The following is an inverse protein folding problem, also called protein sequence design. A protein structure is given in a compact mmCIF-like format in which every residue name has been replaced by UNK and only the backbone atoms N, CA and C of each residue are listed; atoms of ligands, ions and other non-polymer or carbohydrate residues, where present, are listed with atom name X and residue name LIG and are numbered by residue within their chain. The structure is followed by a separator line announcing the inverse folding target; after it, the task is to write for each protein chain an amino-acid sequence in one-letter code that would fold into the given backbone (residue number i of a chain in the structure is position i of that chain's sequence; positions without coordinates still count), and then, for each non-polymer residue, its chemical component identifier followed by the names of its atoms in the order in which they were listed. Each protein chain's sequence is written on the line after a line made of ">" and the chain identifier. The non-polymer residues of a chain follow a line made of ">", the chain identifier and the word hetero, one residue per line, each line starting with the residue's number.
data_IF_216254571237
#
_entry.id   IF_216254571237
#
_cell.length_a   1.000
_cell.length_b   1.000
_cell.length_c   1.000
_cell.angle_alpha   90.00
_cell.angle_beta   90.00
_cell.angle_gamma   90.00
#
_symmetry.space_group_name_H-M   'P 1'
#
loop_
_entity.id
_entity.type
_entity.pdbx_description
1 polymer ?
#
# COMPACT_ATOMS: atom_id res chain seq x y z
N UNK A 1 16.43 13.17 -15.83
CA UNK A 1 17.73 12.90 -16.34
C UNK A 1 18.40 14.03 -18.14
N UNK A 2 17.51 13.84 -19.13
CA UNK A 2 17.89 14.72 -20.19
C UNK A 2 17.95 16.25 -20.04
N UNK A 3 16.57 16.85 -19.18
CA UNK A 3 16.36 18.14 -19.07
C UNK A 3 17.59 18.39 -18.25
N UNK A 4 18.15 17.69 -16.96
CA UNK A 4 19.20 18.26 -16.27
C UNK A 4 20.52 17.95 -16.93
N UNK A 5 20.67 17.34 -18.49
CA UNK A 5 21.81 17.29 -19.60
C UNK A 5 21.35 18.52 -20.38
N UNK A 6 20.36 18.61 -20.66
CA UNK A 6 20.06 20.11 -21.16
C UNK A 6 20.68 21.13 -20.84
N UNK A 7 20.66 21.63 -19.23
CA UNK A 7 20.41 22.32 -18.56
C UNK A 7 22.66 22.69 -18.18
N UNK A 8 22.76 21.12 -18.28
CA UNK A 8 24.14 21.15 -18.58
C UNK A 8 24.64 21.48 -19.67
N UNK A 9 24.77 21.20 -20.63
CA UNK A 9 24.75 21.89 -21.76
C UNK A 9 24.83 23.79 -21.88
N UNK A 10 23.78 23.84 -21.35
CA UNK A 10 23.55 25.25 -21.95
C UNK A 10 23.92 26.07 -20.95
N UNK A 11 24.41 25.34 -19.84
CA UNK A 11 25.31 26.63 -18.33
C UNK A 11 26.99 26.13 -18.97
N UNK A 12 27.06 25.19 -19.20
CA UNK A 12 28.68 24.62 -18.94
C UNK A 12 29.02 24.73 -20.59
N UNK A 13 28.60 25.21 -21.59
CA UNK A 13 28.95 24.68 -22.79
C UNK A 13 29.10 23.62 -23.46
N UNK A 14 29.06 22.58 -22.61
CA UNK A 14 29.49 21.57 -23.00
C UNK A 14 29.14 20.75 -24.50
N UNK A 15 29.89 21.27 -25.27
CA UNK A 15 29.59 20.76 -26.99
C UNK A 15 29.39 19.07 -27.05
N UNK A 16 28.10 18.53 -26.24
CA UNK A 16 28.13 17.41 -26.53
C UNK A 16 26.65 16.94 -27.83
N UNK A 17 26.74 16.28 -28.21
CA UNK A 17 25.32 16.14 -29.37
C UNK A 17 24.81 15.54 -28.62
N UNK A 18 23.35 15.27 -29.00
CA UNK A 18 22.33 14.53 -28.71
C UNK A 18 22.40 12.80 -28.65
N UNK A 19 23.21 12.60 -29.89
CA UNK A 19 23.44 11.15 -30.14
C UNK A 19 24.88 10.68 -28.66
N UNK A 20 25.87 11.50 -28.58
CA UNK A 20 26.81 11.54 -27.52
C UNK A 20 25.94 11.12 -26.21
N UNK A 21 25.12 11.85 -26.04
CA UNK A 21 24.34 12.09 -24.53
C UNK A 21 23.16 10.70 -24.30
N UNK A 22 22.49 10.09 -25.85
CA UNK A 22 22.23 8.97 -25.96
C UNK A 22 23.12 7.75 -25.25
N UNK A 23 24.23 7.78 -25.89
CA UNK A 23 25.23 6.75 -26.21
C UNK A 23 25.74 6.34 -24.10
N UNK A 24 25.77 7.53 -23.53
CA UNK A 24 26.07 8.16 -22.28
C UNK A 24 25.38 7.43 -21.39
N UNK A 25 23.84 7.77 -21.52
CA UNK A 25 22.03 7.37 -20.87
C UNK A 25 22.40 6.02 -21.63
N UNK A 26 22.57 5.20 -22.34
CA UNK A 26 22.45 3.64 -22.82
C UNK A 26 23.22 2.91 -22.17
N UNK A 27 24.89 3.66 -21.99
CA UNK A 27 25.95 2.90 -21.21
C UNK A 27 25.83 2.99 -19.44
N UNK A 28 24.96 4.21 -18.81
CA UNK A 28 24.69 4.55 -17.51
C UNK A 28 23.43 2.98 -17.39
N UNK A 29 22.36 2.89 -18.50
CA UNK A 29 21.81 2.22 -18.29
C UNK A 29 22.04 0.64 -17.95
N UNK A 30 23.16 0.26 -19.28
CA UNK A 30 23.35 -0.74 -18.81
C UNK A 30 24.53 -1.42 -17.50
N UNK A 31 24.93 -0.40 -16.80
CA UNK A 31 25.96 -0.26 -15.92
C UNK A 31 24.80 -0.67 -14.72
N UNK A 32 23.78 0.43 -14.40
CA UNK A 32 23.04 -0.05 -13.52
C UNK A 32 22.25 -1.24 -13.37
N UNK A 33 21.63 -1.84 -14.35
CA UNK A 33 21.23 -3.25 -14.33
C UNK A 33 22.36 -4.48 -13.93
N UNK A 34 23.26 -4.30 -14.55
CA UNK A 34 24.77 -5.41 -14.69
C UNK A 34 25.38 -5.13 -13.16
N UNK A 35 25.57 -4.08 -12.33
CA UNK A 35 25.87 -3.69 -11.60
C UNK A 35 24.81 -4.62 -10.29
N UNK A 36 23.41 -3.54 -10.98
CA UNK A 36 22.33 -4.18 -9.26
C UNK A 36 21.97 -5.91 -9.59
N UNK A 37 22.37 -6.38 -10.89
CA UNK A 37 22.44 -7.83 -11.07
C UNK A 37 23.41 -8.54 -10.16
N UNK A 38 24.32 -7.98 -10.34
CA UNK A 38 25.60 -9.16 -9.61
C UNK A 38 25.40 -9.09 -8.05
N UNK A 39 25.05 -7.33 -7.60
CA UNK A 39 24.73 -7.59 -6.02
C UNK A 39 23.41 -8.20 -5.49
N UNK A 40 22.52 -8.39 -6.97
CA UNK A 40 21.47 -9.49 -6.22
C UNK A 40 21.90 -10.63 -5.95
N UNK A 41 22.70 -11.26 -7.40
CA UNK A 41 23.40 -12.80 -6.73
C UNK A 41 24.24 -12.71 -5.75
N UNK A 42 24.37 -11.80 -5.42
CA UNK A 42 25.42 -11.91 -4.33
C UNK A 42 24.84 -11.82 -3.16
N UNK A 43 23.70 -10.85 -3.16
CA UNK A 43 22.80 -11.19 -1.90
C UNK A 43 22.24 -12.69 -1.59
N UNK A 44 21.78 -13.30 -2.75
CA UNK A 44 20.89 -14.57 -2.88
C UNK A 44 21.78 -15.68 -2.33
N UNK A 45 23.05 -15.12 -2.78
CA UNK A 45 24.21 -16.46 -2.17
C UNK A 45 24.53 -16.11 -0.55
N UNK A 46 24.59 -15.27 -0.14
CA UNK A 46 25.06 -14.85 1.03
C UNK A 46 23.86 -14.67 1.79
N UNK A 47 22.75 -14.42 1.79
CA UNK A 47 21.53 -13.38 2.48
C UNK A 47 20.98 -14.71 3.23
N UNK A 48 20.93 -14.71 4.42
CA UNK A 48 19.75 -15.23 5.39
C UNK A 48 18.26 -14.47 5.16
N UNK A 49 17.68 -14.99 4.07
CA UNK A 49 16.60 -13.97 3.52
C UNK A 49 15.04 -14.69 4.57
N UNK A 50 14.45 -13.97 4.74
CA UNK A 50 13.34 -14.42 5.39
C UNK A 50 11.83 -14.99 4.72
N UNK A 51 10.91 -15.31 5.28
CA UNK A 51 9.90 -15.13 4.46
C UNK A 51 9.52 -14.38 3.69
N UNK A 52 8.79 -14.42 2.56
CA UNK A 52 8.26 -13.55 1.79
C UNK A 52 6.74 -13.44 1.88
N UNK A 53 6.18 -12.24 2.09
CA UNK A 53 4.79 -11.69 2.12
C UNK A 53 4.39 -10.93 1.03
N UNK A 54 4.11 -11.55 -0.06
CA UNK A 54 3.82 -11.16 -1.32
C UNK A 54 2.76 -10.60 -1.58
N UNK A 55 3.14 -9.31 -2.69
CA UNK A 55 1.96 -8.62 -3.14
C UNK A 55 1.90 -8.83 -4.75
N UNK A 56 1.05 -9.49 -5.36
CA UNK A 56 1.14 -9.16 -6.91
C UNK A 56 -0.37 -8.50 -7.48
N UNK A 57 -0.25 -7.89 -8.66
CA UNK A 57 -1.35 -7.21 -9.20
C UNK A 57 -0.57 -7.04 -10.84
N UNK A 58 -2.00 -6.77 -11.43
CA UNK A 58 -1.64 -6.29 -12.94
C UNK A 58 -2.06 -4.39 -13.25
N UNK A 59 -0.70 -3.98 -13.91
CA UNK A 59 -1.26 -2.61 -14.60
C UNK A 59 -1.36 -2.77 -16.01
N UNK A 60 -2.05 -2.20 -16.45
CA UNK A 60 -2.15 -1.52 -18.16
C UNK A 60 -1.94 -0.28 -18.54
N UNK A 61 -0.41 -0.68 -19.19
CA UNK A 61 0.19 0.87 -19.77
C UNK A 61 0.73 0.67 -21.14
N UNK A 62 -0.22 0.59 -22.26
CA UNK A 62 -0.28 -0.10 -23.57
C UNK A 62 0.14 -1.47 -23.48
N UNK A 63 0.56 -1.81 -22.83
CA UNK A 63 1.46 -3.39 -22.51
C UNK A 63 0.82 -3.64 -21.31
N UNK A 64 0.19 -5.04 -21.17
CA UNK A 64 0.03 -5.68 -19.65
C UNK A 64 1.66 -6.06 -19.17
N UNK A 65 1.59 -5.55 -17.58
CA UNK A 65 2.65 -4.91 -16.89
C UNK A 65 2.06 -5.92 -15.32
N UNK A 66 2.85 -7.24 -15.15
CA UNK A 66 3.06 -8.01 -14.08
C UNK A 66 3.79 -7.58 -13.03
N UNK A 67 3.60 -7.09 -11.67
CA UNK A 67 3.85 -6.61 -10.57
C UNK A 67 4.31 -7.96 -9.44
N UNK A 68 5.42 -8.28 -8.86
CA UNK A 68 5.38 -9.12 -8.09
C UNK A 68 6.19 -8.17 -6.72
N UNK A 69 5.65 -7.70 -5.69
CA UNK A 69 6.62 -7.20 -4.53
C UNK A 69 6.20 -7.77 -2.80
N UNK A 70 7.99 -7.91 -1.99
CA UNK A 70 7.59 -8.34 -0.84
C UNK A 70 7.16 -7.15 -0.37
N UNK A 71 6.08 -7.57 0.25
CA UNK A 71 5.69 -6.22 1.61
C UNK A 71 6.73 -5.38 2.82
N UNK A 72 6.98 -6.79 3.25
CA UNK A 72 7.86 -6.40 4.62
C UNK A 72 8.96 -5.50 3.71
N UNK A 73 9.70 -5.42 2.57
CA UNK A 73 10.95 -4.78 2.67
C UNK A 73 10.66 -3.69 1.71
N UNK A 74 9.04 -4.20 0.64
CA UNK A 74 9.06 -3.11 -0.63
C UNK A 74 9.76 -3.55 -1.80
N UNK A 75 10.72 -4.22 -1.77
CA UNK A 75 11.57 -4.81 -2.49
C UNK A 75 10.71 -5.59 -3.79
N UNK A 76 10.90 -4.89 -5.39
CA UNK A 76 10.29 -5.12 -6.65
C UNK A 76 10.88 -6.99 -6.80
N UNK A 77 10.35 -7.72 -6.47
CA UNK A 77 10.83 -9.10 -7.29
C UNK A 77 10.78 -9.26 -8.31
N UNK A 78 9.29 -8.95 -9.21
CA UNK A 78 9.23 -9.04 -10.69
C UNK A 78 8.40 -7.51 -10.63
N UNK A 79 8.82 -7.35 -12.18
CA UNK A 79 8.30 -6.48 -12.97
C UNK A 79 8.42 -6.61 -14.61
N UNK A 80 7.64 -6.64 -15.14
CA UNK A 80 7.57 -7.27 -16.27
C UNK A 80 6.70 -7.07 -17.23
N UNK A 81 6.50 -6.78 -18.85
CA UNK A 81 5.66 -6.98 -19.38
C UNK A 81 4.92 -8.29 -19.78
N UNK A 82 4.14 -8.59 -20.17
CA UNK A 82 3.53 -9.72 -20.28
C UNK A 82 2.28 -9.63 -21.78
N UNK A 83 2.08 -10.67 -21.89
CA UNK A 83 1.04 -10.82 -23.42
C UNK A 83 -0.17 -11.62 -22.84
N UNK A 84 -0.35 -12.34 -21.36
CA UNK A 84 -1.41 -12.38 -20.94
C UNK A 84 -0.81 -12.87 -19.15
N UNK A 85 -2.15 -12.68 -18.56
CA UNK A 85 -2.17 -12.77 -17.32
C UNK A 85 -2.85 -14.02 -16.52
N UNK A 86 -2.52 -15.42 -17.53
CA UNK A 86 -2.78 -16.59 -17.19
C UNK A 86 -2.23 -17.22 -15.98
N UNK A 87 -2.66 -18.02 -15.12
CA UNK A 87 -1.89 -18.40 -14.21
C UNK A 87 -0.65 -19.01 -14.59
N UNK A 88 -0.35 -19.81 -15.47
CA UNK A 88 1.03 -20.32 -16.21
C UNK A 88 1.86 -19.18 -16.69
N UNK A 89 1.63 -18.41 -17.28
CA UNK A 89 2.32 -17.12 -17.37
C UNK A 89 2.84 -16.33 -15.63
N UNK A 90 2.01 -16.32 -14.84
CA UNK A 90 2.35 -16.21 -13.39
C UNK A 90 3.02 -16.83 -13.13
N UNK A 91 2.74 -18.15 -12.88
CA UNK A 91 3.43 -19.35 -12.36
C UNK A 91 5.03 -19.31 -12.76
N UNK A 92 5.31 -18.99 -14.15
CA UNK A 92 6.22 -19.39 -14.05
C UNK A 92 7.30 -18.45 -14.06
N UNK A 93 7.18 -17.08 -14.22
CA UNK A 93 7.62 -15.56 -13.99
C UNK A 93 8.38 -15.94 -12.62
N UNK A 94 7.23 -16.27 -11.50
CA UNK A 94 7.29 -16.06 -10.01
C UNK A 94 8.30 -16.92 -9.79
N UNK A 95 8.23 -18.17 -10.33
CA UNK A 95 8.92 -19.84 -9.79
C UNK A 95 10.34 -19.19 -10.38
N UNK A 96 10.54 -18.99 -11.59
CA UNK A 96 11.81 -18.48 -12.27
C UNK A 96 12.90 -17.41 -10.76
N UNK A 97 11.95 -16.47 -10.47
CA UNK A 97 12.38 -15.81 -9.51
C UNK A 97 12.78 -15.79 -7.96
N UNK A 98 11.97 -16.61 -7.42
CA UNK A 98 12.11 -17.35 -6.31
C UNK A 98 12.75 -18.49 -6.25
N UNK A 99 12.88 -19.18 -6.91
CA UNK A 99 14.13 -20.48 -7.24
C UNK A 99 15.10 -20.55 -6.71
N UNK A 100 16.28 -19.34 -7.17
CA UNK A 100 17.33 -18.81 -6.60
C UNK A 100 17.17 -18.82 -5.19
N UNK A 101 16.48 -18.03 -4.98
CA UNK A 101 16.11 -17.46 -3.61
C UNK A 101 16.14 -18.20 -2.19
N UNK A 102 15.87 -19.23 -2.10
CA UNK A 102 15.96 -20.68 -1.58
C UNK A 102 14.53 -19.96 -0.36
N UNK A 103 13.94 -19.60 -0.72
CA UNK A 103 13.06 -18.76 0.48
C UNK A 103 11.24 -19.21 0.32
N UNK A 104 10.26 -19.11 0.92
CA UNK A 104 8.88 -19.38 0.80
C UNK A 104 7.83 -18.28 0.77
N UNK A 105 6.94 -18.42 -0.13
CA UNK A 105 5.93 -17.07 0.72
C UNK A 105 4.72 -17.50 1.52
N UNK A 106 5.31 -16.87 2.62
CA UNK A 106 4.14 -17.12 3.65
C UNK A 106 2.48 -16.71 3.05
N UNK A 107 2.44 -15.74 2.41
CA UNK A 107 0.83 -15.65 2.26
C UNK A 107 1.09 -14.44 0.44
N UNK A 108 0.34 -14.72 0.17
CA UNK A 108 -0.06 -13.89 -1.40
C UNK A 108 -1.50 -13.19 -1.07
N UNK A 109 -1.41 -11.70 -1.22
CA UNK A 109 -1.98 -10.52 -1.34
C UNK A 109 -2.15 -10.16 -2.88
N UNK A 110 -3.53 -10.22 -2.76
CA UNK A 110 -3.81 -10.17 -4.71
C UNK A 110 -5.78 -9.41 -4.59
N UNK A 111 -6.00 -8.81 -6.12
CA UNK A 111 -7.55 -8.28 -5.93
C UNK A 111 -8.37 -9.57 -5.70
N UNK A 112 -7.84 -10.89 -6.07
CA UNK A 112 -8.32 -12.03 -5.85
C UNK A 112 -9.04 -12.57 -7.92
N UNK A 113 -8.25 -11.95 -8.68
CA UNK A 113 -7.93 -12.44 -10.01
C UNK A 113 -8.26 -14.20 -9.80
N UNK A 114 -8.54 -14.86 -10.66
CA UNK A 114 -8.59 -16.48 -10.44
C UNK A 114 -7.87 -16.95 -11.34
N UNK A 115 -6.74 -16.63 -11.73
CA UNK A 115 -4.92 -16.86 -11.85
C UNK A 115 -4.08 -16.77 -10.43
N UNK A 116 -4.29 -15.67 -10.01
CA UNK A 116 -3.48 -14.95 -8.64
C UNK A 116 -4.03 -15.99 -7.37
N UNK A 117 -5.34 -16.30 -7.35
CA UNK A 117 -5.80 -17.62 -6.29
C UNK A 117 -5.25 -18.78 -6.68
N UNK A 118 -5.02 -19.19 -8.27
CA UNK A 118 -4.26 -20.23 -8.24
C UNK A 118 -3.13 -20.29 -7.95
N UNK A 119 -2.33 -18.91 -8.34
CA UNK A 119 -1.03 -19.16 -8.49
C UNK A 119 -0.55 -19.09 -6.65
N UNK A 120 -1.14 -18.47 -5.56
CA UNK A 120 -0.89 -18.38 -4.59
C UNK A 120 -1.00 -19.74 -4.07
N UNK A 121 -2.43 -20.73 -4.03
CA UNK A 121 -2.90 -22.20 -3.62
C UNK A 121 -1.88 -23.37 -4.39
N UNK A 122 -1.65 -22.87 -5.45
CA UNK A 122 -1.72 -24.28 -6.03
C UNK A 122 0.18 -24.27 -6.44
N UNK A 123 0.71 -22.81 -7.01
CA UNK A 123 1.84 -22.70 -7.57
C UNK A 123 3.02 -22.31 -6.84
N UNK A 124 2.57 -21.39 -4.97
CA UNK A 124 3.12 -21.16 -4.67
C UNK A 124 3.08 -21.62 -2.96
N UNK A 125 1.63 -22.70 -2.75
CA UNK A 125 1.48 -23.53 -1.53
C UNK A 125 1.12 -22.87 -0.45
N UNK A 126 0.86 -21.45 -0.94
CA UNK A 126 0.17 -20.11 0.44
C UNK A 126 -0.86 -20.19 0.38
N UNK A 127 -1.41 -19.49 1.45
CA UNK A 127 -2.43 -18.64 1.90
C UNK A 127 -2.86 -17.64 0.49
N UNK A 128 -4.07 -17.29 -0.25
CA UNK A 128 -4.61 -16.32 -1.00
C UNK A 128 -5.54 -15.26 -0.15
N UNK A 129 -4.37 -14.04 0.22
CA UNK A 129 -5.49 -13.45 0.68
C UNK A 129 -6.08 -11.72 0.26
N UNK A 130 -7.30 -11.66 0.24
CA UNK A 130 -7.79 -10.83 -0.69
C UNK A 130 -7.19 -9.32 -0.10
N UNK A 131 -7.05 -8.45 -1.21
CA UNK A 131 -6.69 -7.00 -0.92
C UNK A 131 -7.88 -5.99 0.18
N UNK A 132 -7.80 -5.86 0.74
CA UNK A 132 -8.11 -4.92 1.71
C UNK A 132 -8.84 -3.63 1.03
N UNK A 133 -7.80 -3.17 0.90
CA UNK A 133 -8.37 -1.86 -0.22
C UNK A 133 -9.27 -2.10 -1.35
N UNK A 134 -8.99 -2.99 -2.25
CA UNK A 134 -9.84 -3.47 -3.35
C UNK A 134 -10.89 -3.84 -2.63
N UNK A 135 -11.86 -4.64 -1.71
CA UNK A 135 -12.89 -4.92 -1.04
C UNK A 135 -13.54 -3.41 -0.63
N UNK A 136 -12.63 -2.68 0.30
CA UNK A 136 -13.08 -1.56 0.33
C UNK A 136 -13.48 -0.19 -0.73
N UNK A 137 -12.40 0.13 -1.90
CA UNK A 137 -13.14 0.07 -3.29
C UNK A 137 -14.04 0.13 -3.90
N UNK A 138 -14.59 -1.45 -3.80
CA UNK A 138 -15.85 -2.30 -4.69
C UNK A 138 -16.58 -1.47 -3.51
N UNK A 139 -16.53 -1.69 -2.52
CA UNK A 139 -18.28 -0.95 -1.79
C UNK A 139 -18.09 0.66 -1.62
N UNK A 140 -16.85 1.10 -1.70
CA UNK A 140 -17.13 2.94 -1.72
C UNK A 140 -17.71 3.17 -3.71
N UNK A 141 -17.21 2.67 -4.62
CA UNK A 141 -17.61 2.42 -6.14
C UNK A 141 -19.05 1.72 -5.84
N UNK A 142 -19.67 0.83 -4.74
CA UNK A 142 -20.66 0.68 -5.14
C UNK A 142 -21.62 1.61 -5.27
N UNK A 143 -21.17 2.62 -3.73
CA UNK A 143 -22.41 3.58 -3.07
C UNK A 143 -22.31 4.74 -2.79
N UNK A 144 -20.83 4.96 -2.69
CA UNK A 144 -20.54 6.41 -2.26
C UNK A 144 -21.34 7.94 -3.39
N UNK A 145 -21.30 7.46 -4.62
CA UNK A 145 -22.14 8.14 -5.75
C UNK A 145 -23.82 8.35 -5.41
N UNK A 146 -23.88 7.52 -5.29
CA UNK A 146 -25.64 7.24 -5.04
C UNK A 146 -26.03 8.48 -4.04
N UNK A 147 -25.25 7.76 -2.68
CA UNK A 147 -25.35 8.72 -1.63
C UNK A 147 -25.10 10.07 -1.47
N UNK A 148 -23.60 10.54 -2.53
CA UNK A 148 -23.65 11.66 -3.03
C UNK A 148 -24.17 12.72 -3.75
N UNK A 149 -25.20 11.79 -4.35
CA UNK A 149 -26.08 12.75 -5.66
C UNK A 149 -27.04 13.16 -4.76
N UNK A 150 -27.93 11.50 -3.65
CA UNK A 150 -29.26 12.03 -2.51
C UNK A 150 -28.87 13.40 -1.71
N UNK A 151 -27.49 13.97 -1.30
CA UNK A 151 -27.04 14.92 -0.42
C UNK A 151 -27.12 15.98 -1.40
N UNK A 152 -26.72 16.01 -2.35
CA UNK A 152 -26.26 17.39 -3.64
C UNK A 152 -27.90 17.82 -3.53
N UNK A 153 -29.09 16.81 -3.97
CA UNK A 153 -30.34 17.33 -4.29
C UNK A 153 -31.23 17.54 -3.02
N UNK A 154 -31.10 17.04 -1.56
CA UNK A 154 -31.21 17.65 -1.00
C UNK A 154 -30.07 19.21 -0.43
N UNK A 155 -29.33 18.86 -0.67
CA UNK A 155 -28.79 20.70 -0.85
C UNK A 155 -29.03 21.34 -1.85
N UNK A 156 -29.70 21.24 -3.13
CA UNK A 156 -30.02 22.33 -4.30
C UNK A 156 -31.46 22.61 -3.66
N UNK A 157 -31.91 21.47 -3.22
CA UNK A 157 -33.82 21.64 -2.69
C UNK A 157 -33.95 23.34 -1.77
N UNK A 158 -32.80 22.52 -0.85
CA UNK A 158 -32.76 23.60 0.35
C UNK A 158 -32.57 25.13 -0.25
N UNK A 159 -31.27 25.16 -0.76
CA UNK A 159 -31.25 26.60 -1.36
C UNK A 159 -32.72 27.09 -2.51
N UNK A 160 -33.33 26.37 -3.22
CA UNK A 160 -34.28 26.63 -3.62
C UNK A 160 -35.46 27.32 -3.15
N UNK A 161 -35.17 26.90 -2.01
CA UNK A 161 -36.32 27.06 -0.50
C UNK A 161 -36.16 28.37 0.13
N UNK A 162 -35.00 28.63 0.51
CA UNK A 162 -34.62 29.81 0.61
C UNK A 162 -34.46 30.70 -0.59
N UNK A 163 -33.99 30.86 -1.26
CA UNK A 163 -34.24 31.90 -2.78
C UNK A 163 -35.96 32.08 -2.61
N UNK A 164 -36.82 31.43 -2.44
CA UNK A 164 -38.17 31.53 -2.29
C UNK A 164 -39.03 32.09 -1.20
N UNK A 165 -38.38 31.64 -0.24
CA UNK A 165 -38.14 32.36 1.12
C UNK A 165 -37.82 34.02 1.18
N UNK A 166 -36.76 34.26 0.80
CA UNK A 166 -36.35 35.09 0.51
C UNK A 166 -37.17 36.45 -0.75
N UNK A 167 -37.11 35.82 -1.88
CA UNK A 167 -38.36 36.58 -2.75
C UNK A 167 -39.88 36.89 -2.03
N UNK A 168 -40.59 35.66 -0.92
CA UNK A 168 -41.91 36.07 -0.73
C UNK A 168 -41.80 37.11 0.63
N UNK A 169 -40.45 37.49 0.83
CA UNK A 169 -40.17 38.39 2.10
C UNK A 169 -39.90 39.68 1.56
N UNK A 170 -39.21 39.82 0.36
CA UNK A 170 -39.07 41.03 -0.43
C UNK A 170 -40.43 41.45 -0.66
N UNK A 171 -41.56 40.64 -1.65
CA UNK A 171 -42.70 40.62 -2.65
C UNK A 171 -43.53 41.50 -2.04
N UNK A 172 -43.27 41.20 -0.46
CA UNK A 172 -44.71 41.44 0.83
C UNK A 172 -45.71 40.28 0.33
N UNK A 173 -45.72 39.00 -0.21
CA UNK A 173 -46.13 37.93 0.21
C UNK A 173 -47.50 37.63 1.51
N UNK A 174 -48.01 37.27 1.19
CA UNK A 174 -48.90 36.95 2.46
C UNK A 174 -48.31 36.35 3.64
N UNK A 175 -48.47 36.13 4.88
CA UNK A 175 -48.29 35.52 6.43
C UNK A 175 -48.35 33.93 5.93
N UNK A 176 -49.41 33.23 5.41
CA UNK A 176 -49.59 31.76 5.05
C UNK A 176 -48.41 31.52 4.26
N UNK A 177 -48.35 32.68 3.02
CA UNK A 177 -46.83 31.85 1.92
C UNK A 177 -45.51 31.61 2.61
N UNK A 178 -45.66 32.89 3.66
CA UNK A 178 -44.35 32.91 4.19
C UNK A 178 -44.36 31.55 4.89
N UNK A 179 -45.09 31.01 5.56
CA UNK A 179 -45.24 30.17 6.67
C UNK A 179 -44.87 29.06 5.87
N UNK A 180 -45.55 28.52 5.10
CA UNK A 180 -45.51 27.80 4.09
C UNK A 180 -44.46 27.49 3.44
N UNK A 181 -43.34 28.71 3.10
CA UNK A 181 -42.04 28.55 2.26
C UNK A 181 -41.16 28.34 3.88
N UNK A 182 -41.32 28.74 4.58
CA UNK A 182 -40.43 28.44 6.00
C UNK A 182 -40.60 27.30 6.38
N UNK A 183 -41.50 26.25 6.15
CA UNK A 183 -41.82 25.08 6.62
C UNK A 183 -41.13 24.31 5.35
N UNK A 184 -41.24 24.38 4.10
CA UNK A 184 -40.16 23.74 2.91
C UNK A 184 -38.59 24.03 3.36
N UNK A 185 -38.35 24.94 4.12
CA UNK A 185 -37.12 25.21 4.35
C UNK A 185 -36.96 24.31 5.76
N UNK A 186 -37.00 24.35 6.65
CA UNK A 186 -37.28 23.26 7.49
C UNK A 186 -36.99 22.07 7.16
N UNK A 187 -38.00 21.82 6.10
CA UNK A 187 -37.79 20.08 5.31
C UNK A 187 -36.62 20.05 4.92
N UNK A 188 -36.47 21.19 4.09
CA UNK A 188 -34.95 21.07 3.25
C UNK A 188 -33.47 20.83 4.06
N UNK A 189 -33.86 21.43 5.16
CA UNK A 189 -32.30 21.37 6.42
C UNK A 189 -32.67 19.57 6.74
N UNK A 190 -33.35 19.77 7.13
CA UNK A 190 -33.82 18.23 8.10
C UNK A 190 -33.38 16.85 6.88
N UNK A 191 -33.49 17.35 5.70
CA UNK A 191 -33.79 16.37 4.57
C UNK A 191 -31.81 16.22 4.22
N UNK A 192 -31.19 17.39 4.43
CA UNK A 192 -29.81 17.61 3.94
C UNK A 192 -29.10 16.80 4.99
N UNK A 193 -29.53 17.34 6.74
CA UNK A 193 -29.14 16.65 7.71
C UNK A 193 -29.17 15.09 7.95
N UNK A 194 -30.46 14.51 7.54
CA UNK A 194 -30.55 13.26 7.30
C UNK A 194 -29.20 12.93 6.19
N UNK A 195 -29.10 13.00 5.11
CA UNK A 195 -28.34 12.57 4.09
C UNK A 195 -26.92 12.92 4.43
N UNK A 196 -26.95 13.57 5.31
CA UNK A 196 -25.11 13.83 5.67
C UNK A 196 -24.68 12.92 6.70
N UNK A 197 -25.89 12.58 7.70
CA UNK A 197 -25.92 11.40 8.44
C UNK A 197 -25.83 10.04 8.12
N UNK A 198 -26.73 9.91 6.87
CA UNK A 198 -26.37 8.51 6.16
C UNK A 198 -25.08 8.64 5.55
N UNK A 199 -24.62 9.38 5.21
CA UNK A 199 -22.98 9.54 4.43
C UNK A 199 -21.53 9.06 5.55
N UNK A 200 -22.23 9.90 6.81
CA UNK A 200 -20.91 9.73 7.87
C UNK A 200 -21.06 8.21 8.90
N UNK A 201 -22.57 7.71 8.05
CA UNK A 201 -22.51 6.49 9.05
C UNK A 201 -22.04 5.29 7.93
N UNK A 202 -22.50 5.55 6.85
CA UNK A 202 -21.43 4.93 5.68
C UNK A 202 -20.13 4.52 5.72
N UNK A 203 -19.62 5.72 5.48
CA UNK A 203 -18.33 6.00 6.00
C UNK A 203 -17.51 5.22 7.42
N UNK A 204 -18.32 5.55 8.75
CA UNK A 204 -18.15 4.30 9.53
C UNK A 204 -18.11 3.02 9.58
N UNK A 205 -18.86 3.06 8.44
CA UNK A 205 -18.93 1.28 8.85
C UNK A 205 -17.34 0.84 7.31
N UNK A 206 -17.00 1.95 6.65
CA UNK A 206 -15.96 1.50 5.95
C UNK A 206 -14.60 1.63 7.26
N UNK A 207 -14.64 2.65 7.80
CA UNK A 207 -13.60 2.83 8.33
C UNK A 207 -13.67 1.81 9.85
N UNK A 208 -14.60 1.05 9.81
CA UNK A 208 -14.77 0.14 10.60
C UNK A 208 -14.48 -1.52 10.14
N UNK A 209 -14.67 -1.66 8.67
CA UNK A 209 -14.39 -2.53 8.24
C UNK A 209 -12.71 -3.27 8.21
N UNK A 210 -12.58 -1.36 7.67
CA UNK A 210 -10.60 -1.22 8.01
C UNK A 210 -10.25 -1.36 9.06
N UNK A 211 -10.60 -1.12 10.27
CA UNK A 211 -9.98 -0.82 11.44
C UNK A 211 -10.41 -2.26 12.59
N UNK A 212 -11.01 -3.32 11.87
CA UNK A 212 -10.65 -4.39 12.61
C UNK A 212 -10.16 -5.87 11.98
N UNK A 213 -9.46 -5.33 10.77
CA UNK A 213 -8.36 -6.40 10.43
C UNK A 213 -7.04 -6.34 11.04
N UNK A 214 -7.23 -6.58 12.05
CA UNK A 214 -5.46 -6.47 12.85
C UNK A 214 -5.71 -7.67 13.87
N UNK A 215 -4.21 -8.12 14.29
CA UNK A 215 -4.13 -8.99 15.36
C UNK A 215 -4.90 -8.96 16.37
N UNK A 216 -5.34 -7.46 16.95
CA UNK A 216 -5.66 -7.13 18.05
C UNK A 216 -6.84 -6.56 18.15
N UNK A 217 -7.79 -6.27 18.70
CA UNK A 217 -8.84 -5.32 19.14
C UNK A 217 -8.38 -4.07 19.34
N UNK A 218 -8.71 -2.93 18.75
CA UNK A 218 -7.84 -1.74 18.59
C UNK A 218 -8.56 -0.77 19.92
N UNK A 219 -9.63 -1.39 20.60
CA UNK A 219 -10.04 -0.73 21.84
C UNK A 219 -9.28 -1.10 23.30
N UNK A 220 -8.65 -2.46 23.35
CA UNK A 220 -8.23 -3.00 24.40
C UNK A 220 -7.10 -3.64 24.55
N UNK A 221 -6.47 -4.09 22.88
CA UNK A 221 -5.46 -5.14 22.71
C UNK A 221 -5.63 -6.18 22.55
N UNK A 222 -6.87 -7.33 22.74
CA UNK A 222 -6.81 -8.42 23.04
C UNK A 222 -6.59 -8.69 21.76
N UNK A 223 -6.01 -9.93 21.80
CA UNK A 223 -5.56 -10.71 20.60
C UNK A 223 -6.86 -11.37 20.12
N UNK A 224 -6.83 -11.63 18.20
CA UNK A 224 -7.62 -12.14 17.90
C UNK A 224 -7.74 -13.02 16.82
N UNK A 225 -8.85 -13.88 17.02
CA UNK A 225 -9.01 -15.11 16.01
C UNK A 225 -9.26 -14.71 14.65
N UNK A 226 -8.91 -15.11 13.56
CA UNK A 226 -9.80 -15.05 12.22
C UNK A 226 -11.44 -15.14 12.58
N UNK A 227 -11.66 -16.17 13.12
CA UNK A 227 -13.27 -16.54 13.45
C UNK A 227 -14.31 -15.06 14.02
N UNK A 228 -13.57 -14.21 15.49
CA UNK A 228 -13.94 -13.28 15.77
C UNK A 228 -14.16 -12.04 14.31
N UNK A 229 -12.84 -11.81 13.88
CA UNK A 229 -12.61 -10.85 13.47
C UNK A 229 -13.58 -11.34 11.78
N UNK A 230 -13.53 -11.93 11.34
CA UNK A 230 -14.82 -12.68 10.19
C UNK A 230 -16.15 -12.49 10.79
N UNK A 231 -16.55 -12.82 11.86
CA UNK A 231 -18.07 -12.32 12.16
C UNK A 231 -18.38 -11.24 12.75
N UNK A 232 -17.50 -9.87 12.96
CA UNK A 232 -17.41 -8.93 12.87
C UNK A 232 -17.68 -7.98 11.70
N UNK A 233 -16.56 -8.43 10.91
CA UNK A 233 -16.67 -7.81 9.17
C UNK A 233 -18.19 -8.03 9.06
N UNK A 234 -18.45 -9.79 8.98
CA UNK A 234 -19.79 -9.78 8.68
C UNK A 234 -21.13 -8.72 9.05
N UNK A 235 -21.04 -8.64 10.30
CA UNK A 235 -21.96 -7.39 10.82
C UNK A 235 -22.02 -6.38 10.23
N UNK A 236 -20.57 -5.44 9.94
CA UNK A 236 -20.74 -4.72 9.12
C UNK A 236 -21.49 -4.34 8.20
N UNK A 237 -20.73 -5.44 7.33
CA UNK A 237 -21.48 -5.46 5.71
C UNK A 237 -22.97 -5.58 5.48
N UNK A 238 -23.63 -6.54 6.61
CA UNK A 238 -25.01 -6.46 6.68
C UNK A 238 -25.57 -4.94 7.56
N UNK A 239 -25.02 -4.06 8.55
CA UNK A 239 -25.51 -3.30 9.12
C UNK A 239 -25.20 -2.31 7.50
N UNK A 240 -24.53 -2.15 6.63
CA UNK A 240 -24.11 -1.35 6.03
C UNK A 240 -25.07 -1.93 4.82
N UNK A 241 -25.53 -2.88 4.48
CA UNK A 241 -26.70 -3.32 3.61
C UNK A 241 -27.99 -2.73 4.15
N UNK A 242 -28.47 -2.82 5.07
CA UNK A 242 -29.30 -2.46 6.03
C UNK A 242 -29.74 -1.14 5.89
N UNK A 243 -28.50 -0.14 6.23
CA UNK A 243 -28.36 1.61 5.96
C UNK A 243 -28.74 1.43 4.56
N UNK A 244 -28.26 1.19 3.40
CA UNK A 244 -28.61 1.57 1.85
C UNK A 244 -30.00 0.92 1.80
N UNK A 245 -30.91 -0.48 1.73
CA UNK A 245 -32.06 -0.31 2.30
C UNK A 245 -33.21 0.18 2.93
N UNK A 246 -32.83 0.65 4.13
CA UNK A 246 -33.59 1.96 4.52
C UNK A 246 -33.53 3.02 4.28
N UNK A 247 -33.00 3.54 3.45
CA UNK A 247 -32.80 4.91 2.60
C UNK A 247 -33.06 4.90 0.98
N UNK A 248 -33.78 3.62 0.61
CA UNK A 248 -34.16 3.24 -0.70
C UNK A 248 -33.05 3.41 -1.98
N UNK A 249 -31.79 3.32 -1.40
CA UNK A 249 -30.73 3.42 -2.59
C UNK A 249 -30.54 2.19 -3.22
N UNK A 250 -30.49 2.00 -4.37
CA UNK A 250 -30.21 0.57 -5.24
C UNK A 250 -29.35 0.00 -4.65
N UNK A 251 -29.62 -1.07 -4.14
CA UNK A 251 -28.71 -2.40 -3.12
C UNK A 251 -27.95 -3.02 -4.43
N UNK A 252 -26.74 -3.11 -4.53
CA UNK A 252 -25.76 -3.79 -4.99
C UNK A 252 -25.49 -5.29 -4.68
N UNK A 253 -26.20 -5.80 -5.24
CA UNK A 253 -26.01 -7.63 -4.34
C UNK A 253 -25.12 -7.93 -4.85
N UNK A 254 -24.56 -7.64 -6.08
CA UNK A 254 -22.78 -8.80 -6.91
C UNK A 254 -22.17 -7.95 -5.99
N UNK A 255 -21.95 -6.66 -5.54
CA UNK A 255 -20.81 -6.15 -4.94
C UNK A 255 -20.70 -7.09 -3.51
N UNK A 256 -22.08 -6.86 -2.84
CA UNK A 256 -22.08 -7.63 -1.41
C UNK A 256 -21.36 -8.73 -1.39
N UNK A 257 -22.06 -9.70 -2.34
CA UNK A 257 -21.94 -11.33 -2.47
C UNK A 257 -20.46 -11.31 -2.71
N UNK A 258 -19.77 -10.78 -3.42
CA UNK A 258 -18.52 -10.78 -3.56
C UNK A 258 -17.82 -10.43 -2.46
N UNK A 259 -18.00 -9.25 -1.65
CA UNK A 259 -17.61 -8.87 -0.33
C UNK A 259 -17.46 -10.14 0.73
N UNK A 260 -18.65 -10.56 0.87
CA UNK A 260 -19.43 -11.31 1.61
C UNK A 260 -18.43 -12.95 1.54
N UNK A 261 -17.81 -13.06 0.39
CA UNK A 261 -17.13 -14.44 0.16
C UNK A 261 -15.94 -14.19 0.33
N UNK A 262 -15.23 -12.86 0.35
CA UNK A 262 -13.79 -12.84 0.91
C UNK A 262 -13.90 -12.30 2.25
N UNK A 263 -14.77 -12.12 3.02
CA UNK A 263 -14.69 -11.73 4.54
C UNK A 263 -13.96 -12.87 5.73
N UNK A 264 -13.69 -14.22 4.92
CA UNK A 264 -13.09 -15.56 5.71
C UNK A 264 -11.38 -15.52 5.36
N UNK A 265 -11.31 -15.35 4.04
CA UNK A 265 -10.21 -15.29 3.49
C UNK A 265 -9.32 -14.25 3.58
N UNK A 266 -10.13 -12.92 3.90
CA UNK A 266 -9.40 -11.74 4.38
C UNK A 266 -8.91 -12.19 5.95
N UNK A 267 -9.93 -12.36 6.87
CA UNK A 267 -9.79 -12.20 8.23
C UNK A 267 -8.86 -13.71 8.23
N UNK A 268 -8.26 -15.07 7.77
CA UNK A 268 -7.67 -15.82 7.42
C UNK A 268 -6.29 -15.38 7.63
N UNK A 269 -5.55 -14.21 7.82
CA UNK A 269 -4.36 -13.40 7.24
C UNK A 269 -4.10 -13.36 8.92
N UNK A 270 -5.02 -13.26 9.90
CA UNK A 270 -5.10 -12.61 11.46
C UNK A 270 -4.10 -14.30 12.16
N UNK A 271 -4.95 -15.51 11.52
CA UNK A 271 -4.60 -16.94 12.08
C UNK A 271 -3.15 -17.36 11.80
N UNK A 272 -2.84 -17.04 10.01
CA UNK A 272 -1.87 -17.49 9.08
C UNK A 272 -0.53 -16.49 10.12
N UNK A 273 -0.71 -15.30 10.53
CA UNK A 273 0.07 -14.40 11.03
C UNK A 273 0.62 -15.19 12.17
N UNK A 274 -0.47 -15.50 13.25
CA UNK A 274 0.12 -15.90 14.89
C UNK A 274 0.26 -17.06 14.37
N UNK A 275 -0.19 -18.15 13.27
CA UNK A 275 0.87 -19.29 13.18
C UNK A 275 2.27 -19.46 12.87
N UNK A 276 2.66 -18.33 12.51
CA UNK A 276 4.19 -17.86 12.01
C UNK A 276 5.05 -17.23 13.10
N UNK A 277 4.04 -16.24 13.36
CA UNK A 277 4.62 -15.80 15.05
C UNK A 277 4.68 -16.73 16.22
N UNK A 278 4.17 -17.86 16.37
CA UNK A 278 3.86 -18.58 17.28
C UNK A 278 5.33 -19.73 17.29
N UNK A 279 5.23 -20.41 15.75
CA UNK A 279 6.31 -21.03 15.76
C UNK A 279 7.38 -20.43 15.38
N UNK A 280 8.17 -19.46 15.26
CA UNK A 280 8.99 -18.69 15.14
C UNK A 280 9.45 -18.72 16.55
N UNK A 281 8.62 -18.08 17.82
CA UNK A 281 8.59 -17.79 18.84
C UNK A 281 9.27 -19.52 19.77
N UNK A 282 8.51 -20.55 19.32
CA UNK A 282 9.06 -21.84 19.82
C UNK A 282 10.31 -22.25 19.09
N UNK A 283 10.68 -22.10 18.19
CA UNK A 283 11.85 -22.43 17.68
C UNK A 283 12.78 -21.77 18.39
N UNK A 284 13.09 -20.78 18.98
CA UNK A 284 14.37 -19.42 19.76
C UNK A 284 14.31 -20.04 21.41
N UNK A 285 12.88 -20.12 21.96
CA UNK A 285 13.00 -20.56 23.25
C UNK A 285 11.32 -21.59 23.58
N UNK A 286 11.87 -22.21 24.20
CA UNK A 286 11.21 -23.10 24.93
C UNK A 286 9.93 -22.09 26.27
N UNK A 287 8.87 -21.15 26.00
CA UNK A 287 7.82 -20.26 26.39
C UNK A 287 7.09 -20.99 27.22
N UNK A 288 7.21 -20.91 28.10
CA UNK A 288 5.70 -20.94 29.49
C UNK A 288 4.73 -20.30 28.94
N UNK A 289 3.73 -20.85 28.95
CA UNK A 289 2.23 -20.45 29.09
C UNK A 289 2.15 -18.90 29.35
N UNK A 290 2.73 -18.63 30.38
CA UNK A 290 2.84 -16.87 31.14
C UNK A 290 4.11 -16.43 30.19
N UNK A 291 5.15 -16.34 29.63
CA UNK A 291 5.57 -15.62 28.75
C UNK A 291 5.27 -15.65 27.19
N UNK A 292 4.34 -16.92 26.88
CA UNK A 292 3.54 -16.82 25.88
C UNK A 292 2.66 -15.99 26.15
N UNK A 293 2.12 -15.75 27.15
CA UNK A 293 0.88 -15.09 27.00
C UNK A 293 1.71 -13.43 27.20
N UNK A 294 2.74 -13.19 28.22
CA UNK A 294 3.40 -11.70 28.10
C UNK A 294 3.58 -11.53 26.89
N UNK A 295 3.87 -12.15 26.04
CA UNK A 295 4.27 -11.66 24.31
C UNK A 295 3.56 -11.52 23.92
N UNK A 296 2.46 -12.58 23.51
CA UNK A 296 1.38 -11.86 22.84
C UNK A 296 -0.04 -10.70 23.19
N UNK A 297 0.16 -10.95 24.32
CA UNK A 297 -0.91 -9.61 25.09
C UNK A 297 -0.14 -8.48 25.14
N UNK A 298 0.96 -8.03 25.30
CA UNK A 298 2.06 -7.00 25.86
C UNK A 298 2.83 -6.50 25.05
N UNK A 299 3.85 -7.88 24.69
CA UNK A 299 5.11 -7.11 23.86
C UNK A 299 5.37 -6.68 22.34
N UNK A 300 4.12 -7.96 21.67
CA UNK A 300 3.94 -7.91 20.34
C UNK A 300 2.77 -6.51 19.69
N UNK A 301 1.63 -6.19 20.63
CA UNK A 301 1.19 -5.50 20.02
C UNK A 301 1.36 -3.77 20.21
N UNK A 302 2.77 -3.78 21.74
CA UNK A 302 3.37 -2.91 21.45
C UNK A 302 4.27 -2.34 20.20
N UNK A 303 4.74 -3.26 19.65
CA UNK A 303 5.60 -2.96 18.70
C UNK A 303 4.91 -2.80 17.22
N UNK A 304 3.48 -3.98 17.40
CA UNK A 304 2.48 -3.54 16.06
C UNK A 304 2.46 -2.05 16.37
N UNK A 305 1.13 -1.47 17.35
CA UNK A 305 1.16 -0.41 17.46
C UNK A 305 1.74 0.59 17.08
N UNK A 306 3.18 0.76 17.63
CA UNK A 306 4.23 1.73 17.25
C UNK A 306 4.49 2.00 16.06
N UNK A 307 4.74 0.76 15.21
CA UNK A 307 4.84 0.41 13.42
C UNK A 307 3.57 1.18 13.15
N UNK A 308 1.93 1.26 13.50
CA UNK A 308 1.03 1.48 12.41
C UNK A 308 0.93 3.36 12.90
N UNK A 309 1.05 3.15 14.23
CA UNK A 309 1.02 4.68 14.49
C UNK A 309 2.23 5.74 13.95
N UNK A 310 3.33 5.38 13.67
CA UNK A 310 4.43 6.08 13.27
C UNK A 310 4.19 5.97 11.27
N UNK A 311 3.25 5.10 10.51
CA UNK A 311 3.12 4.88 9.35
C UNK A 311 1.57 5.96 8.89
N UNK A 312 0.97 5.62 10.03
CA UNK A 312 -0.38 5.82 9.85
C UNK A 312 -0.40 7.74 9.50
N UNK A 313 -0.98 7.88 8.02
CA UNK A 313 -1.21 9.44 7.68
C UNK A 313 -2.32 10.31 8.13
N UNK A 314 -3.59 9.97 8.42
CA UNK A 314 -4.79 10.06 8.63
C UNK A 314 -5.13 10.45 9.81
N UNK A 315 -5.23 12.04 10.39
CA UNK A 315 -5.38 12.26 11.89
C UNK A 315 -5.93 11.53 12.63
N UNK A 316 -7.51 10.89 12.50
CA UNK A 316 -8.81 10.50 13.28
C UNK A 316 -7.75 9.15 13.32
N UNK A 317 -7.63 8.57 12.26
CA UNK A 317 -7.35 7.24 12.65
C UNK A 317 -5.84 6.88 13.16
N UNK A 318 -4.89 7.95 12.86
CA UNK A 318 -3.11 8.04 13.75
C UNK A 318 -3.92 7.97 15.22
N UNK A 319 -4.68 8.76 15.98
CA UNK A 319 -5.22 8.95 16.98
C UNK A 319 -5.43 7.81 17.53
N UNK A 320 -6.46 6.92 17.08
CA UNK A 320 -6.81 5.36 17.38
C UNK A 320 -5.62 4.78 17.74
N UNK A 321 -4.80 5.31 16.62
CA UNK A 321 -3.38 3.83 17.02
C UNK A 321 -2.78 4.17 17.95
N UNK A 322 -2.35 5.45 18.11
CA UNK A 322 -1.43 6.32 18.94
C UNK A 322 -2.26 5.55 20.69
N UNK A 323 -3.81 5.80 20.60
CA UNK A 323 -4.24 5.57 22.33
C UNK A 323 -3.79 4.06 22.71
N UNK A 324 -4.01 3.25 21.80
CA UNK A 324 -4.22 1.93 21.60
C UNK A 324 -2.23 1.35 21.97
N UNK A 325 -1.83 2.24 21.11
CA UNK A 325 -0.02 2.14 21.48
C UNK A 325 0.16 2.68 23.10
N UNK A 326 -0.44 3.41 23.22
CA UNK A 326 -0.18 4.45 24.98
C UNK A 326 -0.65 3.51 26.21
N UNK A 327 -1.76 3.06 25.98
CA UNK A 327 -2.44 1.70 26.74
C UNK A 327 -2.02 0.32 27.04
N UNK A 328 -1.12 -0.21 25.45
CA UNK A 328 -0.39 -1.27 25.61
C UNK A 328 1.07 -0.86 26.05
N UNK A 329 1.51 0.52 26.29
CA UNK A 329 2.70 0.50 26.65
C UNK A 329 2.72 0.89 28.02
N UNK A 330 2.04 1.72 28.59
CA UNK A 330 1.66 1.69 30.34
C UNK A 330 1.38 0.04 30.76
N UNK A 331 0.99 -0.91 30.26
CA UNK A 331 0.68 -1.96 30.66
C UNK A 331 1.81 -2.75 31.12
N UNK A 332 2.59 -2.89 29.27
CA UNK A 332 3.84 -3.44 29.45
C UNK A 332 4.93 -2.78 30.38
N UNK A 333 4.95 -2.13 30.92
CA UNK A 333 5.95 -1.24 31.53
C UNK A 333 5.77 -1.71 33.04
N UNK A 334 4.63 -1.81 33.24
CA UNK A 334 4.46 -2.19 34.64
C UNK A 334 4.06 -3.60 34.86
N UNK A 335 4.05 -4.71 33.75
CA UNK A 335 4.13 -6.03 33.95
C UNK A 335 5.31 -6.69 34.67
N UNK A 336 5.18 -7.53 35.86
CA UNK A 336 6.23 -8.16 36.53
C UNK A 336 7.31 -9.01 35.66
N UNK A 337 6.93 -9.63 34.54
CA UNK A 337 7.53 -10.44 33.60
C UNK A 337 8.62 -9.34 33.02
N UNK A 338 7.99 -7.91 32.54
CA UNK A 338 8.98 -7.31 31.97
C UNK A 338 10.14 -6.81 32.88
N UNK A 339 10.00 -6.42 33.76
CA UNK A 339 10.79 -5.98 35.14
C UNK A 339 11.87 -6.85 35.14
N UNK A 340 11.68 -8.14 35.37
CA UNK A 340 13.03 -9.45 35.47
C UNK A 340 13.47 -9.43 34.45
N UNK A 341 13.74 -8.52 33.29
CA UNK A 341 14.47 -8.86 31.92
C UNK A 341 15.33 -8.08 32.12
N UNK A 342 16.41 -8.28 31.66
CA UNK A 342 17.68 -7.02 31.49
C UNK A 342 17.43 -6.32 30.40
N UNK A 343 18.25 -5.47 30.05
CA UNK A 343 17.94 -4.31 29.01
C UNK A 343 18.36 -4.90 27.99
N UNK A 344 19.40 -5.61 28.13
CA UNK A 344 19.93 -5.62 26.78
C UNK A 344 18.61 -7.52 26.23
N UNK A 345 18.32 -8.38 26.83
CA UNK A 345 17.54 -9.37 26.41
C UNK A 345 15.90 -8.39 25.87
N UNK A 346 15.66 -7.77 26.97
CA UNK A 346 14.53 -6.96 26.65
C UNK A 346 14.68 -6.36 25.00
N UNK A 347 15.74 -5.64 24.84
CA UNK A 347 16.08 -4.87 23.53
C UNK A 347 16.03 -6.25 22.29
N UNK A 348 16.79 -7.21 22.56
CA UNK A 348 16.65 -8.14 21.41
C UNK A 348 14.60 -9.04 21.26
N UNK A 349 14.41 -8.88 22.26
CA UNK A 349 13.14 -9.31 22.38
C UNK A 349 12.11 -8.26 21.26
N UNK A 350 12.13 -6.90 21.95
CA UNK A 350 11.52 -5.28 20.76
C UNK A 350 12.00 -6.07 19.50
N UNK A 351 13.62 -6.32 19.27
CA UNK A 351 13.83 -6.50 18.20
C UNK A 351 12.87 -7.31 17.39
N UNK A 352 12.85 -8.75 18.24
CA UNK A 352 12.47 -9.42 17.04
C UNK A 352 10.84 -9.35 16.96
N UNK A 353 10.00 -8.93 18.16
CA UNK A 353 8.59 -8.58 17.82
C UNK A 353 8.58 -7.43 16.89
N UNK A 354 9.55 -6.51 16.51
CA UNK A 354 9.47 -5.26 15.65
C UNK A 354 9.42 -5.90 14.07
N UNK A 355 10.19 -7.25 14.18
CA UNK A 355 10.27 -7.92 12.97
C UNK A 355 9.12 -8.76 12.47
N UNK A 356 8.69 -9.52 13.05
CA UNK A 356 7.27 -10.18 13.52
C UNK A 356 6.01 -9.21 13.05
N UNK A 357 6.34 -7.62 13.55
CA UNK A 357 5.13 -7.04 13.22
C UNK A 357 5.49 -6.07 12.11
N UNK A 358 6.35 -6.24 11.27
CA UNK A 358 6.24 -5.73 9.86
C UNK A 358 5.97 -7.09 8.77
N UNK A 359 5.76 -8.34 9.39
CA UNK A 359 5.17 -9.11 8.18
C UNK A 359 3.95 -9.30 8.51
N UNK A 360 3.21 -8.13 9.27
CA UNK A 360 1.76 -8.72 9.26
C UNK A 360 0.78 -7.63 8.40
N UNK A 361 0.92 -8.03 7.04
CA UNK A 361 0.04 -7.06 5.71
C UNK A 361 -1.34 -8.00 5.13
N UNK A 362 -2.45 -7.01 4.87
CA UNK A 362 -3.71 -6.60 4.48
C UNK A 362 -3.96 -6.13 3.37
N UNK A 363 -2.91 -5.55 2.73
CA UNK A 363 -3.14 -5.06 1.46
C UNK A 363 -2.24 -4.71 0.79
N UNK A 364 -1.97 -4.50 -0.80
CA UNK A 364 -1.42 -4.38 -1.53
C UNK A 364 -0.48 -2.65 -1.98
N UNK A 365 -1.16 -2.17 -1.10
CA UNK A 365 -0.90 -0.35 -1.65
C UNK A 365 0.50 -0.37 -1.77
N UNK A 366 1.48 -1.01 -1.57
CA UNK A 366 2.66 -0.66 -1.96
C UNK A 366 2.90 -1.45 -3.81
N UNK A 367 2.38 -2.09 -4.23
CA UNK A 367 2.00 -1.93 -5.09
C UNK A 367 0.82 -1.11 -5.93
N UNK A 368 -0.15 -0.65 -5.37
CA UNK A 368 -0.91 0.15 -5.78
C UNK A 368 0.42 1.50 -6.08
N UNK A 369 0.68 1.75 -5.18
CA UNK A 369 2.13 3.24 -5.03
C UNK A 369 2.89 2.60 -6.44
N UNK A 370 2.81 1.89 -6.79
CA UNK A 370 4.34 1.19 -8.11
C UNK A 370 3.46 1.65 -8.74
N UNK A 371 2.26 0.88 -9.16
CA UNK A 371 1.47 0.90 -10.39
C UNK A 371 1.25 2.39 -10.82
N UNK A 372 1.09 3.17 -9.68
CA UNK A 372 0.72 4.54 -9.92
C UNK A 372 1.70 5.92 -10.59
N UNK A 373 2.99 5.29 -10.10
CA UNK A 373 4.20 5.51 -10.26
C UNK A 373 4.99 5.44 -12.00
N UNK A 374 4.76 3.71 -11.95
CA UNK A 374 4.37 3.56 -13.55
C UNK A 374 3.41 4.10 -14.93
N UNK A 375 2.44 4.30 -14.27
CA UNK A 375 1.60 5.31 -15.21
C UNK A 375 1.65 6.57 -14.85
N UNK A 376 2.36 7.49 -14.35
CA UNK A 376 2.76 8.74 -14.54
C UNK A 376 3.93 8.47 -15.34
N UNK A 377 4.96 7.99 -14.93
CA UNK A 377 6.51 7.75 -16.01
C UNK A 377 5.86 7.51 -17.27
N UNK A 378 4.92 6.65 -17.88
CA UNK A 378 4.10 5.91 -18.96
C UNK A 378 3.43 7.14 -19.60
N UNK A 379 2.63 8.08 -18.92
CA UNK A 379 2.28 9.07 -19.40
C UNK A 379 3.17 10.24 -19.69
N UNK A 380 3.86 10.84 -18.55
CA UNK A 380 5.01 11.58 -19.15
C UNK A 380 6.04 11.42 -20.42
N UNK A 381 6.30 9.87 -20.69
CA UNK A 381 7.79 9.64 -21.37
C UNK A 381 6.55 9.18 -23.07
N UNK A 382 5.19 9.30 -22.84
CA UNK A 382 4.70 8.93 -24.51
C UNK A 382 4.85 7.29 -24.42
N UNK A 383 5.24 6.33 -22.98
CA UNK A 383 5.44 5.02 -23.23
C UNK A 383 6.18 4.61 -22.39
N UNK A 384 6.52 3.06 -22.33
CA UNK A 384 7.70 2.80 -21.20
C UNK A 384 8.53 1.88 -22.19
N UNK A 385 10.01 2.53 -22.54
CA UNK A 385 10.68 1.87 -23.41
C UNK A 385 10.77 0.32 -22.47
N UNK A 386 11.30 -0.55 -22.94
CA UNK A 386 11.24 -1.82 -22.13
C UNK A 386 12.52 -1.96 -21.64
N UNK A 387 13.54 -1.57 -21.87
CA UNK A 387 14.58 -1.58 -20.90
C UNK A 387 14.62 -0.52 -19.63
N UNK A 388 13.94 0.45 -19.76
CA UNK A 388 14.23 1.95 -19.14
C UNK A 388 12.99 1.59 -17.57
N UNK A 389 11.88 0.69 -17.81
CA UNK A 389 11.36 0.03 -16.81
C UNK A 389 12.19 -0.78 -15.96
N UNK A 390 12.91 -1.53 -16.01
CA UNK A 390 14.02 -2.30 -15.56
C UNK A 390 14.67 -1.92 -14.64
N UNK A 391 15.63 -0.31 -15.67
CA UNK A 391 16.19 0.18 -15.08
C UNK A 391 15.54 0.99 -13.44
N UNK A 392 14.13 1.37 -13.78
CA UNK A 392 13.51 2.06 -12.83
C UNK A 392 13.05 0.83 -11.45
N UNK A 393 13.01 -0.19 -12.05
CA UNK A 393 13.14 -1.08 -10.65
C UNK A 393 14.71 -1.37 -9.78
N UNK A 394 15.62 -1.73 -10.84
CA UNK A 394 16.69 -1.43 -10.16
C UNK A 394 16.72 -0.27 -9.34
N UNK A 395 16.87 0.94 -9.63
CA UNK A 395 17.10 1.80 -9.20
C UNK A 395 16.00 2.14 -7.52
N UNK A 396 14.68 2.01 -8.05
CA UNK A 396 13.75 1.63 -6.77
C UNK A 396 14.79 0.81 -5.95
N UNK A 397 14.84 -0.27 -5.90
CA UNK A 397 15.24 -1.25 -5.09
C UNK A 397 16.42 -0.89 -4.16
N UNK A 398 17.56 -0.48 -4.70
CA UNK A 398 19.03 -0.56 -4.83
C UNK A 398 19.43 1.22 -4.38
N UNK A 399 18.41 2.30 -4.75
CA UNK A 399 19.20 3.25 -4.58
C UNK A 399 17.91 4.42 -4.07
N UNK A 400 16.64 3.74 -4.12
CA UNK A 400 15.31 4.44 -3.49
C UNK A 400 15.71 4.14 -1.93
N UNK A 401 16.35 5.64 -1.13
CA UNK A 401 16.34 5.41 0.79
C UNK A 401 15.06 5.26 0.84
N UNK A 402 14.57 5.23 2.26
CA UNK A 402 13.55 5.42 3.14
C UNK A 402 14.58 6.41 4.45
N UNK A 403 13.44 6.60 5.16
CA UNK A 403 14.04 8.00 6.47
C UNK A 403 15.30 7.55 6.96
N UNK A 404 15.11 5.89 7.28
CA UNK A 404 16.30 4.97 7.80
C UNK A 404 17.89 4.91 7.22
N UNK A 405 17.68 5.74 6.14
CA UNK A 405 18.94 5.25 5.20
C UNK A 405 18.57 4.16 4.31
N UNK A 406 17.92 2.77 4.72
CA UNK A 406 17.63 1.52 4.12
C UNK A 406 17.11 1.63 2.66
N UNK A 407 17.43 0.97 1.68
CA UNK A 407 16.53 0.21 0.80
C UNK A 407 15.86 -0.63 0.67
N UNK A 408 15.00 -0.94 -0.11
CA UNK A 408 14.64 -1.93 -0.26
C UNK A 408 15.09 -3.22 -0.47
N UNK A 409 16.35 -3.02 -1.09
CA UNK A 409 17.58 -4.23 -1.35
C UNK A 409 17.79 -4.85 -0.09
N UNK A 410 19.08 -3.64 0.54
CA UNK A 410 19.06 -4.06 1.64
C UNK A 410 18.60 -4.44 2.80
N UNK A 411 17.09 -4.05 3.15
CA UNK A 411 16.05 -4.91 3.86
C UNK A 411 15.30 -6.13 3.43
N UNK A 412 15.92 -6.83 2.16
CA UNK A 412 15.47 -7.76 1.67
C UNK A 412 16.49 -8.47 1.70
N UNK A 413 17.72 -8.74 1.56
CA UNK A 413 18.92 -9.32 1.47
C UNK A 413 19.56 -9.16 2.88
N UNK A 414 18.87 -8.07 3.72
CA UNK A 414 19.49 -7.78 5.25
C UNK A 414 20.84 -7.90 5.42
N UNK A 415 21.41 -6.98 4.24
CA UNK A 415 22.75 -6.20 3.74
C UNK A 415 22.86 -5.09 3.28
N UNK A 416 24.19 -4.67 3.58
CA UNK A 416 23.91 -3.50 2.96
C UNK A 416 24.38 -3.23 1.83
N UNK A 417 24.27 -2.06 1.09
CA UNK A 417 24.96 -2.15 -0.71
C UNK A 417 25.48 -0.92 -0.95
N UNK A 418 26.60 -0.50 -1.17
CA UNK A 418 27.24 0.57 -2.11
C UNK A 418 26.20 1.10 -2.40
N UNK A 419 26.90 2.64 -2.44
CA UNK A 419 25.87 3.38 -3.34
C UNK A 419 26.29 3.69 -4.47
N UNK A 420 24.87 3.26 -5.16
CA UNK A 420 24.53 3.12 -6.40
C UNK A 420 25.26 3.65 -8.06
N UNK A 421 25.13 4.92 -7.62
CA UNK A 421 25.37 6.26 -8.11
C UNK A 421 26.90 6.33 -8.20
N UNK A 422 27.83 6.12 -7.18
CA UNK A 422 28.98 6.34 -7.63
C UNK A 422 29.65 4.61 -7.82
N UNK A 423 28.96 4.23 -7.48
CA UNK A 423 29.60 2.34 -7.91
C UNK A 423 29.32 2.30 -9.80
N UNK A 424 28.63 3.09 -10.45
CA UNK A 424 28.59 3.03 -11.80
C UNK A 424 29.28 4.24 -12.36
N UNK A 425 29.46 5.17 -11.45
CA UNK A 425 29.95 6.58 -11.82
C UNK A 425 31.74 5.90 -11.72
N UNK A 426 32.23 4.74 -10.73
CA UNK A 426 33.34 4.67 -11.23
C UNK A 426 33.53 3.73 -11.84
N UNK A 427 32.60 3.05 -12.71
CA UNK A 427 32.92 1.70 -13.88
C UNK A 427 32.93 2.57 -15.09
N UNK A 428 32.20 4.00 -14.78
CA UNK A 428 31.78 4.73 -16.50
C UNK A 428 33.39 5.35 -16.69
N UNK A 429 33.87 4.86 -18.12
CA UNK A 429 34.90 5.08 -19.04
C UNK A 429 35.13 6.55 -18.76
N UNK A 430 36.08 7.15 -19.74
CA UNK A 430 36.20 8.58 -20.15
C UNK A 430 34.48 9.10 -20.32
N UNK A 431 33.72 10.31 -19.70
CA UNK A 431 33.06 10.57 -20.70
C UNK A 431 32.82 11.37 -22.08
N UNK A 432 32.09 11.81 -22.84
CA UNK A 432 32.44 11.86 -24.31
C UNK A 432 32.61 12.92 -24.76
N UNK A 433 34.42 13.58 -24.83
CA UNK A 433 34.82 14.99 -24.92
C UNK A 433 34.33 15.49 -25.60
N UNK A 434 34.19 16.80 -24.91
CA UNK A 434 33.44 17.79 -25.66
C UNK A 434 33.79 18.36 -27.63
N UNK A 435 33.29 18.13 -28.87
CA UNK A 435 33.62 18.70 -29.74
C UNK A 435 34.33 19.85 -29.64
N UNK A 436 35.56 19.45 -30.22
CA UNK A 436 36.70 20.48 -30.76
C UNK A 436 35.71 21.44 -31.48
N UNK A 437 35.33 23.24 -31.40
CA UNK A 437 34.66 23.59 -32.67
C UNK A 437 36.09 23.66 -33.50
N UNK A 438 35.36 23.30 -34.59
CA UNK A 438 36.04 23.13 -36.08
C UNK A 438 36.04 25.56 -35.48
N UNK A 439 37.10 25.89 -36.32
CA UNK A 439 37.39 27.57 -36.02
C UNK A 439 36.46 27.53 -37.29
N UNK A 440 35.80 28.33 -37.19
CA UNK A 440 35.60 29.18 -38.16
C UNK A 440 36.60 29.22 -39.45
N UNK A 441 36.09 28.64 -40.57
CA UNK A 441 37.39 29.36 -41.43
C UNK A 441 36.49 30.52 -42.12
N UNK A 442 37.49 31.65 -41.92
CA UNK A 442 37.45 32.95 -42.02
C UNK A 442 37.20 32.99 -43.61
N UNK A 443 36.53 33.33 -44.08
CA UNK A 443 35.32 33.85 -45.58
C UNK A 443 36.84 34.72 -45.56
N UNK A 444 37.64 35.03 -46.09
CA UNK A 444 38.19 36.13 -47.27
C UNK A 444 37.72 36.31 -48.05
N UNK A 445 36.68 37.23 -48.03
CA UNK A 445 36.62 38.02 -49.20
C UNK A 445 37.47 39.11 -49.84
#
# INVERSE_FOLDING_TARGET
>A
MSAFFACLHLEQHLGCSSSSLRTVMDKLETLVLETTGAWEREGIAEAQMGPIVGAVDETFLQRMMLVFTDLVSGYILHEETADDRSYETWHERVRTRLEPMKTHVLYLVSDRAKALIKLAKTGLECPSIPDLFHLLHDLAKGYSLSIFRQLQAARQQLTQAQEKLAKCQVEGASEAQIESTQAQVAAGKARVEHWQEVRDTYRGHLEAISLQVHPWRLEDSTPQSAQEVQARLAAEVTALQALIETNGLPLKEKVLAKVRKQLADLAAVIDVWWQGVRQDAHHQIVLTPEWAHWMEAYLLPLMYWERLASRTRGRRRKAKMVAALEAVRAAFEVHPLTAKLTPEVLAAWKAWAAEHAKTFHRASSAVEGRNGYLSQMHHNHRGLPKRRYRVWSALYNFDCRASDGSTPASRFFRCEFPNLFEEVLGQMDELPRPRKRQAAMSLNV
#
